data_IF_284589801449
#
_entry.id   IF_284589801449
#
_cell.length_a   1.000
_cell.length_b   1.000
_cell.length_c   1.000
_cell.angle_alpha   90.00
_cell.angle_beta   90.00
_cell.angle_gamma   90.00
#
_symmetry.space_group_name_H-M   'P 1'
#
loop_
_entity.id
_entity.type
_entity.pdbx_description
1 polymer ?
#
# COMPACT_ATOMS: atom_id res chain seq x y z
N UNK A 1 20.55 -11.08 21.37
CA UNK A 1 19.63 -10.58 21.34
C UNK A 1 19.60 -9.11 20.41
N UNK A 2 20.18 -9.74 19.20
CA UNK A 2 20.51 -8.82 18.25
C UNK A 2 19.08 -7.95 17.56
N UNK A 3 19.48 -6.53 17.91
CA UNK A 3 17.86 -5.70 17.31
C UNK A 3 18.31 -5.97 15.79
N UNK A 4 17.08 -6.77 15.13
CA UNK A 4 16.56 -6.30 13.67
C UNK A 4 15.28 -5.20 13.45
N UNK A 5 16.64 -3.85 13.27
CA UNK A 5 15.63 -2.70 12.85
C UNK A 5 15.51 -3.46 11.52
N UNK A 6 14.55 -4.14 10.73
CA UNK A 6 14.39 -4.19 9.39
C UNK A 6 14.59 -2.80 8.36
N UNK A 7 15.70 -2.54 7.94
CA UNK A 7 16.04 -1.48 7.40
C UNK A 7 15.08 -0.97 6.58
N UNK A 8 14.84 0.19 6.62
CA UNK A 8 13.37 1.01 5.90
C UNK A 8 13.17 1.02 4.45
N UNK A 9 14.61 0.72 3.81
CA UNK A 9 14.94 0.10 2.34
C UNK A 9 14.27 -1.13 2.33
N UNK A 10 14.64 -2.41 3.02
CA UNK A 10 13.88 -3.96 3.12
C UNK A 10 12.15 -3.72 3.47
N UNK A 11 11.76 -2.47 3.96
CA UNK A 11 10.07 -2.31 4.02
C UNK A 11 9.31 -1.42 2.23
N UNK A 12 10.67 -0.86 2.30
CA UNK A 12 9.75 0.12 1.06
C UNK A 12 9.88 -1.40 -0.70
N UNK A 13 10.68 -1.67 -0.65
CA UNK A 13 11.47 -2.60 -1.42
C UNK A 13 10.13 -4.12 -1.43
N UNK A 14 9.82 -4.51 0.00
CA UNK A 14 9.10 -5.43 -0.05
C UNK A 14 7.45 -4.88 -0.27
N UNK A 15 7.07 -3.83 0.08
CA UNK A 15 6.07 -3.09 0.04
C UNK A 15 5.60 -3.00 -1.78
N UNK A 16 6.84 -2.50 -2.43
CA UNK A 16 6.66 -2.37 -4.17
C UNK A 16 6.80 -4.15 -4.54
N UNK A 17 7.20 -4.92 -3.93
CA UNK A 17 7.37 -6.34 -4.41
C UNK A 17 5.63 -6.85 -4.06
N UNK A 18 5.41 -6.56 -2.66
CA UNK A 18 3.92 -7.26 -2.73
C UNK A 18 2.80 -6.85 -3.32
N UNK A 19 2.62 -5.22 -3.31
CA UNK A 19 1.49 -4.37 -3.39
C UNK A 19 1.98 -3.12 -4.90
N UNK A 20 2.20 -3.53 -5.92
CA UNK A 20 3.01 -2.96 -6.72
C UNK A 20 1.75 -1.62 -7.23
N UNK A 21 0.67 -2.25 -7.37
CA UNK A 21 -0.55 -0.80 -7.48
C UNK A 21 -0.51 0.22 -6.58
N UNK A 22 0.09 0.56 -5.60
CA UNK A 22 0.22 1.29 -4.82
C UNK A 22 0.91 2.47 -4.97
N UNK A 23 2.07 2.22 -6.58
CA UNK A 23 2.18 3.44 -7.38
C UNK A 23 1.72 4.23 -7.71
N UNK A 24 0.99 3.19 -9.00
CA UNK A 24 -0.18 3.74 -9.58
C UNK A 24 -1.24 4.81 -8.33
N UNK A 25 -1.92 3.83 -7.28
CA UNK A 25 -3.01 4.70 -6.60
C UNK A 25 -1.68 5.73 -5.87
N UNK A 26 -0.55 6.00 -5.89
CA UNK A 26 0.24 7.28 -5.08
C UNK A 26 0.47 8.35 -6.60
N UNK A 27 0.57 7.83 -7.41
CA UNK A 27 0.60 9.19 -8.83
C UNK A 27 -0.84 9.26 -8.97
N UNK A 28 -1.88 8.66 -8.22
CA UNK A 28 -3.29 9.03 -9.31
C UNK A 28 -4.04 9.97 -8.08
N UNK A 29 -2.96 10.61 -6.94
CA UNK A 29 -3.08 11.44 -6.13
C UNK A 29 -2.20 12.45 -5.57
N UNK A 30 -2.32 13.83 -5.92
CA UNK A 30 -1.93 15.27 -5.74
C UNK A 30 -1.43 14.90 -4.28
N UNK A 31 -2.05 14.07 -3.06
CA UNK A 31 -1.94 14.26 -2.11
C UNK A 31 -1.17 12.71 -1.36
N UNK A 32 -0.94 13.07 -0.05
CA UNK A 32 -0.31 11.57 0.36
C UNK A 32 -1.40 10.90 0.83
N UNK A 33 -0.36 9.43 0.79
CA UNK A 33 -1.58 8.01 0.76
C UNK A 33 -0.63 6.93 1.70
N UNK A 34 -0.97 6.35 2.89
CA UNK A 34 -0.57 6.16 3.24
C UNK A 34 -1.59 4.27 3.74
N UNK A 35 -0.50 3.66 3.65
CA UNK A 35 -0.93 2.18 3.95
C UNK A 35 -1.00 1.80 5.56
N UNK A 36 -2.32 1.45 6.13
CA UNK A 36 -2.64 1.65 7.10
C UNK A 36 -2.86 -0.23 7.35
N UNK A 37 -2.88 -0.56 8.76
CA UNK A 37 -3.96 -1.74 9.18
C UNK A 37 -3.21 -3.09 9.04
N UNK A 38 -4.40 -3.96 8.78
CA UNK A 38 -3.85 -5.42 8.68
C UNK A 38 -2.30 -5.57 7.63
N UNK A 39 -2.68 -5.04 6.43
CA UNK A 39 -1.71 -4.93 4.77
C UNK A 39 -0.21 -4.40 5.81
N UNK A 40 0.08 -3.70 6.55
CA UNK A 40 1.39 -3.21 7.48
C UNK A 40 1.79 -4.15 8.19
N UNK A 41 0.98 -4.76 9.15
CA UNK A 41 1.45 -6.10 9.74
C UNK A 41 1.76 -7.18 9.07
N UNK A 42 1.24 -7.67 8.41
CA UNK A 42 1.31 -8.87 7.93
C UNK A 42 2.23 -9.11 6.56
N UNK A 43 2.87 -7.14 5.75
CA UNK A 43 4.19 -7.47 5.51
C UNK A 43 5.56 -7.66 6.39
N UNK A 44 5.17 -6.55 7.51
CA UNK A 44 6.32 -6.56 8.38
C UNK A 44 6.62 -8.18 9.12
N UNK A 45 5.61 -9.16 9.26
CA UNK A 45 5.92 -9.98 9.25
C UNK A 45 6.42 -11.25 8.49
N UNK A 46 6.36 -10.77 7.28
CA UNK A 46 6.45 -12.20 6.22
C UNK A 46 5.69 -12.33 5.40
N UNK A 47 4.23 -12.19 5.59
CA UNK A 47 3.02 -13.07 5.30
C UNK A 47 2.64 -12.33 3.90
N UNK A 48 2.15 -13.27 3.55
CA UNK A 48 1.46 -12.88 2.21
C UNK A 48 0.59 -11.84 2.09
N UNK A 49 -0.10 -11.28 0.82
CA UNK A 49 -0.94 -10.33 0.74
C UNK A 49 -2.34 -10.61 1.31
N UNK A 50 -2.56 -9.33 1.72
CA UNK A 50 -3.89 -9.05 2.45
C UNK A 50 -4.92 -8.09 1.82
N UNK A 51 -5.72 -7.81 2.25
CA UNK A 51 -6.92 -6.86 1.79
C UNK A 51 -6.14 -5.37 2.66
N UNK A 52 -5.94 -4.64 1.39
CA UNK A 52 -5.55 -3.02 1.36
C UNK A 52 -6.64 -2.13 1.94
N UNK A 53 -6.03 -1.55 3.31
CA UNK A 53 -6.33 -0.10 3.69
C UNK A 53 -5.37 0.75 3.69
N UNK A 54 -6.26 1.94 2.63
CA UNK A 54 -5.04 3.10 2.77
C UNK A 54 -6.28 4.32 3.52
N UNK A 55 -5.31 5.59 4.19
CA UNK A 55 -5.69 6.29 4.45
C UNK A 55 -4.99 7.50 3.31
N UNK A 56 -5.94 8.40 3.39
CA UNK A 56 -5.34 9.37 2.36
C UNK A 56 -5.79 10.82 2.68
N UNK A 57 -4.83 11.88 2.86
CA UNK A 57 -5.18 13.31 2.95
C UNK A 57 -5.92 13.77 2.17
N UNK A 58 -6.64 14.78 2.93
CA UNK A 58 -8.09 14.95 1.23
C UNK A 58 -9.01 14.33 1.26
N UNK A 59 -9.88 14.28 -0.02
CA UNK A 59 -11.13 13.33 -0.39
C UNK A 59 -11.23 11.71 -0.62
N UNK A 60 -11.11 11.09 0.04
CA UNK A 60 -10.93 8.79 -0.60
C UNK A 60 -11.96 9.02 -1.74
N UNK A 61 -13.43 10.39 -1.77
CA UNK A 61 -14.43 9.88 -2.75
C UNK A 61 -14.16 9.90 -4.24
N UNK A 62 -12.81 11.14 -4.11
CA UNK A 62 -12.61 11.73 -5.40
C UNK A 62 -11.24 10.64 -5.84
N UNK A 63 -10.20 10.15 -4.40
CA UNK A 63 -9.48 9.35 -5.19
C UNK A 63 -10.05 8.06 -5.23
N UNK A 64 -11.15 7.77 -5.62
CA UNK A 64 -11.63 6.46 -5.21
C UNK A 64 -12.40 6.30 -6.51
N UNK A 65 -12.89 7.53 -6.81
CA UNK A 65 -13.54 7.55 -8.24
C UNK A 65 -12.32 8.26 -9.26
N UNK A 66 -11.04 8.39 -9.10
CA UNK A 66 -10.39 8.48 -10.10
C UNK A 66 -9.53 7.01 -10.66
N UNK A 67 -9.31 5.96 -9.62
CA UNK A 67 -8.98 5.16 -9.59
C UNK A 67 -9.34 4.14 -10.91
N UNK A 68 -9.30 3.88 -11.80
CA UNK A 68 -9.11 3.31 -13.37
C UNK A 68 -9.65 1.98 -12.73
N UNK A 69 -11.03 1.15 -13.78
CA UNK A 69 -10.92 0.05 -13.57
C UNK A 69 -10.69 -1.00 -13.56
N UNK A 70 -9.27 -1.12 -14.36
CA UNK A 70 -8.77 -2.35 -14.70
C UNK A 70 -7.83 -2.43 -13.22
N UNK A 71 -7.50 -1.75 -13.05
CA UNK A 71 -6.35 -1.58 -11.72
C UNK A 71 -7.40 -2.16 -10.04
N UNK A 72 -8.79 -1.78 -10.31
CA UNK A 72 -10.20 -2.92 -9.62
C UNK A 72 -9.58 -4.08 -9.65
N UNK A 73 -10.01 -3.97 -10.95
CA UNK A 73 -10.48 -5.39 -11.39
C UNK A 73 -8.88 -6.84 -11.03
N UNK A 74 -7.90 -5.96 -11.01
CA UNK A 74 -6.42 -7.32 -10.67
C UNK A 74 -6.91 -7.67 -9.01
N UNK A 75 -7.82 -7.64 -8.49
CA UNK A 75 -8.38 -7.98 -7.21
C UNK A 75 -9.68 -8.98 -7.17
N UNK A 76 -9.80 -9.70 -8.11
CA UNK A 76 -10.77 -10.88 -8.23
C UNK A 76 -9.91 -12.28 -7.91
#
# INVERSE_FOLDING_TARGET
MSSREAPKESLSEALRAVYPELEAIGAATGEDVYLVGGAVRDLLLGRGRADLDLVVVGDPAALAGSLDAELLAAHD
#
